data_IF_845245139279
#
_entry.id   IF_845245139279
#
_cell.length_a   1.000
_cell.length_b   1.000
_cell.length_c   1.000
_cell.angle_alpha   90.00
_cell.angle_beta   90.00
_cell.angle_gamma   90.00
#
_symmetry.space_group_name_H-M   'P 1'
#
loop_
_entity.id
_entity.type
_entity.pdbx_description
1 polymer ?
#
# COMPACT_ATOMS: atom_id res chain seq x y z
N UNK A 1 -49.66 -5.93 -16.75
CA UNK A 1 -48.63 -5.15 -15.68
C UNK A 1 -48.04 -6.29 -15.23
N UNK A 2 -47.15 -6.36 -15.61
CA UNK A 2 -45.74 -7.36 -14.84
C UNK A 2 -46.10 -7.48 -12.78
N UNK A 3 -45.97 -6.06 -12.20
CA UNK A 3 -46.08 -5.24 -11.35
C UNK A 3 -47.18 -6.13 -10.38
N UNK A 4 -48.40 -6.53 -11.37
CA UNK A 4 -49.48 -6.68 -10.13
C UNK A 4 -50.05 -8.12 -10.24
N UNK A 5 -49.16 -8.78 -10.67
CA UNK A 5 -49.05 -10.47 -10.97
C UNK A 5 -48.19 -11.12 -9.53
N UNK A 6 -47.24 -9.85 -9.07
CA UNK A 6 -46.29 -10.16 -7.94
C UNK A 6 -47.03 -10.00 -7.08
N UNK A 7 -48.11 -8.70 -6.84
CA UNK A 7 -48.42 -8.44 -5.39
C UNK A 7 -49.90 -9.68 -4.99
N UNK A 8 -50.18 -10.23 -5.96
CA UNK A 8 -51.38 -11.60 -5.68
C UNK A 8 -50.06 -12.72 -5.32
N UNK A 9 -49.08 -12.78 -5.65
CA UNK A 9 -48.34 -13.69 -5.87
C UNK A 9 -47.78 -14.12 -4.26
N UNK A 10 -47.61 -12.74 -3.79
CA UNK A 10 -46.89 -12.64 -2.31
C UNK A 10 -48.46 -12.79 -1.52
N UNK A 11 -49.19 -11.99 -1.65
CA UNK A 11 -50.50 -12.23 -1.21
C UNK A 11 -50.88 -13.56 -0.91
N UNK A 12 -50.91 -14.49 -2.36
CA UNK A 12 -51.01 -15.71 -1.97
C UNK A 12 -50.16 -16.90 -1.18
N UNK A 13 -49.16 -16.16 -0.97
CA UNK A 13 -47.87 -16.93 -0.17
C UNK A 13 -48.35 -16.84 1.42
N UNK A 14 -48.42 -15.48 1.28
CA UNK A 14 -49.06 -15.20 3.00
C UNK A 14 -50.06 -15.61 3.51
N UNK A 15 -50.84 -16.02 2.65
CA UNK A 15 -52.21 -16.89 2.98
C UNK A 15 -52.16 -18.13 2.93
N UNK A 16 -51.08 -19.13 2.44
CA UNK A 16 -51.33 -20.38 2.28
C UNK A 16 -49.87 -20.92 3.11
N UNK A 17 -49.03 -19.88 3.30
CA UNK A 17 -47.71 -20.23 3.99
C UNK A 17 -47.03 -19.56 5.02
N UNK A 18 -47.52 -18.63 5.36
CA UNK A 18 -47.18 -17.96 5.82
C UNK A 18 -46.09 -16.50 5.81
N UNK A 19 -45.83 -15.52 7.05
CA UNK A 19 -45.04 -14.47 6.42
C UNK A 19 -43.70 -14.79 6.31
N UNK A 20 -43.04 -15.78 6.33
CA UNK A 20 -41.89 -15.93 6.35
C UNK A 20 -41.32 -16.70 5.10
N UNK A 21 -42.35 -17.46 4.63
CA UNK A 21 -42.44 -17.80 3.04
C UNK A 21 -42.96 -16.65 2.33
N UNK A 22 -43.61 -15.74 2.69
CA UNK A 22 -43.99 -14.88 1.82
C UNK A 22 -42.15 -13.62 1.87
N UNK A 23 -41.94 -13.43 2.54
CA UNK A 23 -40.49 -12.84 3.04
C UNK A 23 -39.22 -13.50 2.42
N UNK A 24 -39.04 -14.98 2.17
CA UNK A 24 -38.76 -15.83 1.35
C UNK A 24 -38.55 -15.42 -0.12
N UNK A 25 -40.01 -15.71 -0.71
CA UNK A 25 -40.26 -14.95 -1.77
C UNK A 25 -40.31 -13.74 -2.51
N UNK A 26 -40.42 -12.56 -1.71
CA UNK A 26 -40.22 -11.14 -2.26
C UNK A 26 -38.50 -11.15 -2.24
N UNK A 27 -37.44 -11.87 -1.46
CA UNK A 27 -36.33 -11.59 -1.28
C UNK A 27 -35.74 -12.46 -2.57
N UNK A 28 -36.74 -13.70 -3.17
CA UNK A 28 -35.90 -14.28 -4.40
C UNK A 28 -36.37 -13.75 -5.47
N UNK A 29 -37.69 -12.68 -5.76
CA UNK A 29 -37.95 -12.27 -6.82
C UNK A 29 -37.16 -10.60 -6.48
N UNK A 30 -36.71 -10.02 -6.03
CA UNK A 30 -36.05 -9.08 -5.75
C UNK A 30 -34.58 -9.11 -6.36
N UNK A 31 -34.17 -10.04 -5.81
CA UNK A 31 -32.33 -11.22 -6.91
C UNK A 31 -32.84 -11.11 -7.97
N UNK A 32 -33.86 -11.92 -7.97
CA UNK A 32 -34.15 -12.11 -9.71
C UNK A 32 -34.19 -11.17 -10.43
N UNK A 33 -34.85 -10.09 -9.87
CA UNK A 33 -34.97 -8.62 -10.32
C UNK A 33 -33.82 -7.61 -10.47
N UNK A 34 -32.66 -8.24 -10.30
CA UNK A 34 -31.23 -7.57 -9.49
C UNK A 34 -31.49 -6.22 -9.13
N UNK A 35 -32.44 -6.22 -7.88
CA UNK A 35 -32.85 -4.93 -6.85
C UNK A 35 -32.21 -5.28 -6.13
N UNK A 36 -30.97 -5.07 -5.96
CA UNK A 36 -30.00 -5.40 -4.26
C UNK A 36 -29.80 -4.70 -3.04
N UNK A 37 -30.37 -3.96 -3.54
CA UNK A 37 -30.67 -2.58 -2.71
C UNK A 37 -31.77 -3.17 -1.41
N UNK A 38 -33.25 -3.54 -2.07
CA UNK A 38 -34.48 -3.76 -1.55
C UNK A 38 -34.55 -5.11 -1.43
N UNK A 39 -33.69 -6.05 -2.04
CA UNK A 39 -33.54 -7.83 -1.42
C UNK A 39 -32.48 -7.49 -0.37
N UNK A 40 -31.37 -6.83 0.51
CA UNK A 40 -31.07 -6.60 1.41
C UNK A 40 -31.96 -6.36 2.66
N UNK A 41 -33.17 -5.11 2.13
CA UNK A 41 -34.20 -4.73 3.28
C UNK A 41 -35.25 -6.10 3.62
N UNK A 42 -35.78 -6.48 2.27
CA UNK A 42 -36.10 -7.75 2.30
C UNK A 42 -35.46 -8.77 3.45
N UNK A 43 -34.47 -9.07 3.10
CA UNK A 43 -33.51 -10.07 4.43
C UNK A 43 -33.50 -9.58 5.67
N UNK A 44 -33.62 -8.12 5.73
CA UNK A 44 -33.38 -7.59 7.23
C UNK A 44 -34.83 -8.15 7.89
N UNK A 45 -35.85 -7.78 6.97
CA UNK A 45 -36.72 -8.24 7.48
C UNK A 45 -37.50 -9.36 7.57
N UNK A 46 -36.87 -10.16 6.85
CA UNK A 46 -36.88 -12.11 7.57
C UNK A 46 -36.35 -12.03 8.49
N UNK A 47 -34.68 -11.64 8.60
CA UNK A 47 -33.99 -12.10 10.11
C UNK A 47 -35.04 -11.88 11.18
N UNK A 48 -35.31 -10.29 11.00
CA UNK A 48 -36.07 -10.05 12.06
C UNK A 48 -37.03 -10.89 12.92
N UNK A 49 -38.11 -10.82 11.66
CA UNK A 49 -39.02 -11.79 11.99
C UNK A 49 -39.07 -13.09 12.52
N UNK A 50 -37.87 -14.29 11.94
CA UNK A 50 -37.18 -15.44 12.33
C UNK A 50 -36.79 -15.17 13.63
N UNK A 51 -36.41 -13.64 13.85
CA UNK A 51 -35.68 -13.53 15.59
C UNK A 51 -36.87 -13.14 16.30
N UNK A 52 -38.01 -12.98 16.24
CA UNK A 52 -39.05 -12.67 16.95
C UNK A 52 -39.52 -11.68 17.22
N UNK A 53 -38.40 -10.48 16.11
CA UNK A 53 -38.34 -9.06 16.62
C UNK A 53 -39.54 -8.23 15.88
N UNK A 54 -39.49 -7.20 16.42
CA UNK A 54 -40.62 -6.13 15.03
C UNK A 54 -40.23 -6.01 14.10
N UNK A 55 -40.86 -5.83 12.86
CA UNK A 55 -40.31 -5.64 11.54
C UNK A 55 -39.74 -4.59 11.21
N UNK A 56 -40.63 -3.19 11.55
CA UNK A 56 -39.88 -1.96 11.59
C UNK A 56 -39.53 -1.59 12.95
N UNK A 57 -38.27 -0.76 13.02
CA UNK A 57 -37.71 -0.86 14.03
C UNK A 57 -38.44 0.03 15.07
N UNK A 58 -38.74 0.23 16.07
CA UNK A 58 -39.38 0.98 17.55
C UNK A 58 -38.10 1.39 18.17
N UNK A 59 -38.50 2.71 18.24
CA UNK A 59 -37.38 3.41 19.09
C UNK A 59 -36.53 2.72 20.65
N UNK A 60 -37.42 1.69 20.60
CA UNK A 60 -37.17 0.71 22.23
C UNK A 60 -36.88 -0.58 21.78
N UNK A 61 -35.50 -0.43 21.55
CA UNK A 61 -34.57 -1.94 21.38
C UNK A 61 -34.05 -2.05 22.96
N UNK A 62 -34.30 -1.16 23.77
CA UNK A 62 -33.82 -1.51 25.22
C UNK A 62 -33.76 -2.77 26.01
N UNK A 63 -34.51 -3.47 25.72
CA UNK A 63 -34.85 -5.10 26.05
C UNK A 63 -34.60 -6.13 25.24
N UNK A 64 -33.77 -6.19 24.09
CA UNK A 64 -33.80 -6.78 23.28
C UNK A 64 -32.67 -7.68 23.36
N UNK A 65 -32.74 -9.61 24.25
CA UNK A 65 -31.43 -10.07 24.68
C UNK A 65 -29.99 -9.87 24.36
N UNK A 66 -29.40 -9.97 24.53
CA UNK A 66 -27.84 -10.14 24.04
C UNK A 66 -27.89 -11.40 23.14
N UNK A 67 -28.21 -12.38 23.82
CA UNK A 67 -28.13 -13.48 22.65
C UNK A 67 -28.86 -13.22 21.27
N UNK A 68 -30.26 -12.44 21.71
CA UNK A 68 -31.05 -12.01 20.04
C UNK A 68 -30.31 -10.83 19.16
N UNK A 69 -29.96 -10.28 20.41
CA UNK A 69 -28.83 -9.15 19.50
C UNK A 69 -27.50 -9.62 18.59
N UNK A 70 -26.81 -10.03 19.24
CA UNK A 70 -25.88 -11.20 18.74
C UNK A 70 -26.11 -11.84 17.29
N UNK A 71 -27.04 -12.20 17.38
CA UNK A 71 -27.61 -13.37 16.18
C UNK A 71 -28.01 -11.99 15.08
N UNK A 72 -28.57 -11.02 15.50
CA UNK A 72 -29.31 -10.17 14.78
C UNK A 72 -27.94 -9.24 14.00
N UNK A 73 -27.01 -9.06 14.43
CA UNK A 73 -25.95 -8.34 14.43
C UNK A 73 -25.15 -9.33 13.14
N UNK A 74 -24.86 -10.82 13.55
CA UNK A 74 -24.25 -11.49 12.32
C UNK A 74 -25.06 -11.80 11.42
N UNK A 75 -26.37 -12.00 11.78
CA UNK A 75 -27.15 -12.14 10.12
C UNK A 75 -26.93 -11.28 9.27
N UNK A 76 -27.23 -9.88 10.15
CA UNK A 76 -26.80 -8.45 8.99
C UNK A 76 -25.90 -8.40 8.08
N UNK A 77 -24.32 -9.35 8.52
CA UNK A 77 -23.41 -8.85 8.59
C UNK A 77 -23.09 -9.83 7.19
N UNK A 78 -23.96 -10.95 7.28
CA UNK A 78 -24.16 -12.29 6.44
C UNK A 78 -25.10 -11.37 5.10
N UNK A 79 -26.19 -11.22 5.37
CA UNK A 79 -27.09 -9.94 4.49
C UNK A 79 -25.88 -9.25 3.31
N UNK A 80 -25.21 -8.56 4.35
CA UNK A 80 -24.38 -7.29 3.79
C UNK A 80 -22.86 -8.17 2.66
N UNK A 81 -22.97 -9.64 3.40
CA UNK A 81 -21.77 -10.25 2.78
C UNK A 81 -22.36 -10.77 1.40
N UNK A 82 -23.81 -11.46 1.36
CA UNK A 82 -24.24 -12.06 -0.07
C UNK A 82 -24.49 -10.48 -1.24
N UNK A 83 -25.04 -9.77 -0.69
CA UNK A 83 -25.67 -8.34 -0.83
C UNK A 83 -24.32 -7.80 -2.11
N UNK A 84 -23.68 -7.23 -0.84
CA UNK A 84 -22.47 -6.94 -1.74
C UNK A 84 -21.58 -7.79 -2.68
N UNK A 85 -21.36 -8.90 -2.65
CA UNK A 85 -20.54 -10.05 -3.05
C UNK A 85 -21.66 -9.80 -4.91
N UNK A 86 -22.82 -9.80 -4.66
CA UNK A 86 -23.92 -9.78 -6.46
C UNK A 86 -23.95 -8.90 -6.73
N UNK A 87 -23.62 -7.24 -6.08
CA UNK A 87 -23.49 -6.37 -6.60
C UNK A 87 -22.12 -5.75 -7.18
N UNK A 88 -20.46 -6.54 -6.52
CA UNK A 88 -19.68 -6.95 -6.87
C UNK A 88 -19.46 -7.06 -8.28
N UNK A 89 -19.88 -8.45 -8.39
CA UNK A 89 -20.28 -9.33 -9.60
C UNK A 89 -20.93 -9.36 -10.33
N UNK A 90 -21.85 -8.12 -10.38
CA UNK A 90 -22.62 -7.65 -11.49
C UNK A 90 -21.88 -6.52 -11.96
N UNK A 91 -21.03 -6.02 -11.11
CA UNK A 91 -20.11 -5.03 -12.11
C UNK A 91 -19.95 -3.67 -11.18
N UNK A 92 -21.11 -3.60 -10.41
CA UNK A 92 -21.48 -2.43 -9.23
C UNK A 92 -20.82 -2.39 -7.92
N UNK A 93 -19.36 -1.56 -8.63
CA UNK A 93 -18.52 -1.77 -7.47
C UNK A 93 -18.98 -0.54 -6.64
N UNK A 94 -18.29 0.58 -6.70
CA UNK A 94 -18.88 1.56 -5.31
C UNK A 94 -19.85 1.28 -4.47
N UNK A 95 -21.21 0.59 -5.27
CA UNK A 95 -22.21 0.08 -4.39
C UNK A 95 -22.05 -1.17 -3.33
N UNK A 96 -21.37 -2.07 -3.82
CA UNK A 96 -20.98 -3.43 -3.51
C UNK A 96 -19.91 -2.84 -1.94
N UNK A 97 -19.36 -1.93 -2.25
CA UNK A 97 -18.15 -1.86 -1.06
C UNK A 97 -19.31 -1.15 0.02
N UNK A 98 -20.32 -0.46 -0.37
CA UNK A 98 -21.24 0.34 0.65
C UNK A 98 -21.33 -1.00 1.51
N UNK A 99 -21.67 -2.14 1.02
CA UNK A 99 -21.70 -3.48 2.10
C UNK A 99 -20.82 -4.22 2.60
N UNK A 100 -19.82 -4.22 1.57
CA UNK A 100 -18.53 -5.51 1.85
C UNK A 100 -17.71 -4.75 2.84
N UNK A 101 -18.00 -3.61 3.41
CA UNK A 101 -16.78 -2.71 4.25
C UNK A 101 -17.33 -2.91 5.85
N UNK A 102 -18.59 -3.21 6.00
CA UNK A 102 -19.44 -3.65 7.09
C UNK A 102 -19.16 -4.97 7.44
N UNK A 103 -18.25 -5.97 6.75
CA UNK A 103 -18.44 -7.31 6.51
C UNK A 103 -16.94 -7.42 7.57
N UNK A 104 -16.36 -6.32 7.04
CA UNK A 104 -14.53 -6.22 7.62
C UNK A 104 -13.54 -7.71 7.31
N UNK A 105 -14.16 -7.84 6.56
CA UNK A 105 -13.34 -9.15 5.93
C UNK A 105 -12.83 -8.76 5.12
N UNK A 106 -11.72 -8.53 4.76
CA UNK A 106 -10.43 -7.74 3.40
C UNK A 106 -10.31 -8.62 2.93
N UNK A 107 -9.81 -9.87 3.41
CA UNK A 107 -9.37 -11.25 2.09
C UNK A 107 -10.24 -11.47 1.38
N UNK A 108 -11.83 -11.39 2.12
CA UNK A 108 -13.13 -11.74 1.25
C UNK A 108 -13.03 -11.43 -0.09
N UNK A 109 -13.03 -9.85 0.34
CA UNK A 109 -13.40 -8.91 -0.78
C UNK A 109 -12.26 -9.06 -1.88
N UNK A 110 -11.22 -8.84 -1.45
CA UNK A 110 -10.00 -8.89 -2.30
C UNK A 110 -9.69 -10.68 -3.53
N UNK A 111 -10.50 -11.53 -2.73
CA UNK A 111 -10.27 -12.60 -3.37
C UNK A 111 -11.45 -12.70 -4.14
N UNK A 112 -12.65 -11.87 -4.26
CA UNK A 112 -14.21 -11.17 -5.07
C UNK A 112 -13.18 -10.46 -6.02
N UNK A 113 -12.83 -9.94 -5.93
CA UNK A 113 -11.96 -8.45 -6.64
C UNK A 113 -11.19 -9.37 -7.26
N UNK A 114 -10.68 -10.61 -7.15
CA UNK A 114 -9.98 -11.20 -7.95
C UNK A 114 -9.95 -11.73 -9.71
N UNK A 115 -11.43 -12.39 -9.14
CA UNK A 115 -12.16 -13.16 -10.02
C UNK A 115 -12.79 -11.98 -11.36
N UNK A 116 -12.91 -10.64 -11.17
CA UNK A 116 -13.17 -9.76 -12.07
C UNK A 116 -12.19 -8.87 -12.75
N UNK A 117 -12.50 -8.84 -13.80
CA UNK A 117 -11.65 -8.09 -15.09
C UNK A 117 -12.51 -6.33 -15.12
N UNK A 118 -11.93 -5.68 -14.84
CA UNK A 118 -12.07 -4.15 -14.80
C UNK A 118 -12.59 -3.59 -16.32
N UNK A 119 -13.17 -2.96 -16.63
CA UNK A 119 -13.51 -2.43 -17.83
C UNK A 119 -13.24 -0.97 -18.21
N UNK A 120 -13.10 -0.29 -18.85
CA UNK A 120 -12.86 0.99 -18.72
C UNK A 120 -13.80 1.80 -18.28
N UNK A 121 -15.24 1.62 -18.37
CA UNK A 121 -16.04 2.09 -17.31
C UNK A 121 -16.25 2.02 -15.93
N UNK A 122 -15.45 1.24 -15.42
CA UNK A 122 -15.39 0.99 -14.35
C UNK A 122 -14.33 0.93 -13.56
N UNK A 123 -12.94 1.21 -14.10
CA UNK A 123 -11.62 0.89 -13.58
C UNK A 123 -11.15 1.97 -12.54
N UNK A 124 -12.29 3.41 -12.28
CA UNK A 124 -11.64 4.37 -11.43
C UNK A 124 -12.12 3.45 -10.36
N UNK A 125 -13.47 3.10 -10.44
CA UNK A 125 -14.18 1.93 -9.01
C UNK A 125 -13.18 1.50 -8.50
N UNK A 126 -12.94 0.43 -8.90
CA UNK A 126 -11.66 -0.54 -8.69
C UNK A 126 -10.34 -0.16 -8.44
N UNK A 127 -9.91 0.99 -8.79
CA UNK A 127 -8.91 1.98 -8.36
C UNK A 127 -9.12 2.58 -6.76
N UNK A 128 -10.26 2.90 -6.58
CA UNK A 128 -10.89 3.24 -5.06
C UNK A 128 -10.51 2.25 -4.65
N UNK A 129 -10.78 0.71 -4.48
CA UNK A 129 -10.99 -0.22 -4.37
C UNK A 129 -9.27 -0.78 -3.66
N UNK A 130 -8.91 -0.63 -4.53
CA UNK A 130 -7.34 -1.39 -4.79
C UNK A 130 -6.46 -0.48 -3.85
N UNK A 131 -6.56 1.06 -4.40
CA UNK A 131 -5.57 1.96 -3.64
C UNK A 131 -5.98 2.63 -2.17
N UNK A 132 -7.28 3.01 -2.65
CA UNK A 132 -7.85 4.40 -1.34
C UNK A 132 -8.10 3.31 -0.11
N UNK A 133 -8.81 2.49 -0.42
CA UNK A 133 -9.50 1.55 0.48
C UNK A 133 -8.37 0.35 0.94
N UNK A 134 -7.19 0.44 0.18
CA UNK A 134 -5.97 -0.44 0.40
C UNK A 134 -5.96 -2.07 0.21
N UNK A 135 -6.68 -2.32 -0.67
CA UNK A 135 -7.17 -3.88 -0.76
C UNK A 135 -5.85 -4.64 -1.55
N UNK A 136 -6.00 -4.26 -2.48
CA UNK A 136 -4.70 -4.72 -3.42
C UNK A 136 -3.75 -3.49 -4.24
N UNK A 137 -2.98 -3.31 -3.66
CA UNK A 137 -2.15 -2.30 -4.37
C UNK A 137 -0.85 -2.55 -5.13
N UNK A 138 -0.91 -4.08 -5.98
CA UNK A 138 -0.33 -4.48 -6.57
C UNK A 138 -1.08 -4.18 -7.44
N UNK A 139 -2.17 -4.86 -7.93
CA UNK A 139 -2.91 -4.29 -8.77
C UNK A 139 -3.17 -3.22 -9.20
N UNK A 140 -3.39 -1.89 -8.30
CA UNK A 140 -4.22 -0.62 -8.49
C UNK A 140 -2.90 0.05 -9.03
N UNK A 141 -1.61 -0.51 -8.56
CA UNK A 141 -0.50 0.60 -9.51
C UNK A 141 -0.51 -0.61 -10.91
N UNK A 142 -0.46 -1.63 -10.61
CA UNK A 142 0.36 -2.23 -12.30
C UNK A 142 -1.35 -1.70 -13.59
N UNK A 143 -2.70 -1.69 -13.13
CA UNK A 143 -3.43 -1.14 -13.90
C UNK A 143 -3.66 0.59 -13.69
N UNK A 144 -2.85 1.09 -13.02
CA UNK A 144 -2.29 2.54 -13.49
C UNK A 144 -1.22 3.12 -14.04
N UNK A 145 -0.51 1.93 -13.91
CA UNK A 145 0.92 1.77 -15.06
C UNK A 145 0.52 1.57 -16.94
N UNK A 146 -0.21 0.95 -16.82
CA UNK A 146 -0.82 0.12 -17.87
C UNK A 146 -1.92 0.84 -18.68
N UNK A 147 -3.19 1.97 -17.55
CA UNK A 147 -4.16 2.41 -18.24
C UNK A 147 -4.26 4.19 -18.24
N UNK A 148 -2.90 4.86 -17.16
CA UNK A 148 -2.89 6.23 -16.95
C UNK A 148 -1.60 6.59 -17.15
N UNK A 149 -0.50 5.38 -17.19
CA UNK A 149 0.59 5.93 -17.64
C UNK A 149 1.44 6.30 -16.30
N UNK A 150 2.76 6.33 -16.48
CA UNK A 150 4.37 6.66 -15.65
C UNK A 150 3.74 7.90 -14.67
N UNK A 151 3.68 9.19 -15.11
CA UNK A 151 3.70 10.32 -14.33
C UNK A 151 2.41 10.23 -13.60
N UNK A 152 1.12 10.25 -13.81
CA UNK A 152 -0.47 9.75 -12.97
C UNK A 152 0.44 8.70 -12.17
N UNK A 153 0.48 7.14 -12.28
CA UNK A 153 1.11 6.46 -11.01
C UNK A 153 1.65 7.35 -10.08
N UNK A 154 3.30 8.00 -10.38
CA UNK A 154 4.23 8.58 -9.58
C UNK A 154 2.99 9.41 -9.00
N UNK A 155 2.08 10.37 -9.39
CA UNK A 155 1.36 11.73 -8.29
C UNK A 155 0.51 10.72 -7.79
N UNK A 156 -0.23 9.46 -7.86
CA UNK A 156 -1.09 8.81 -7.05
C UNK A 156 0.06 8.03 -6.22
N UNK A 157 1.54 7.65 -6.60
CA UNK A 157 1.66 6.81 -5.56
C UNK A 157 2.44 7.90 -4.48
N UNK A 158 3.01 9.21 -4.49
CA UNK A 158 2.85 10.57 -3.74
C UNK A 158 1.90 11.30 -2.71
N UNK A 159 0.75 10.44 -3.23
CA UNK A 159 -0.61 11.03 -2.73
C UNK A 159 -1.08 9.84 -1.71
N UNK A 160 -1.27 8.55 -2.13
CA UNK A 160 -2.09 7.40 -1.30
C UNK A 160 -1.12 6.50 -1.30
N UNK A 161 0.61 6.90 -1.13
CA UNK A 161 1.34 5.80 -0.14
C UNK A 161 1.52 6.67 1.05
N UNK A 162 1.47 8.30 1.48
CA UNK A 162 2.12 8.92 2.09
C UNK A 162 1.89 8.47 3.35
N UNK A 163 2.37 8.36 4.43
CA UNK A 163 2.47 7.73 5.60
C UNK A 163 1.31 6.14 5.94
N UNK A 164 1.71 5.42 4.41
CA UNK A 164 1.60 4.38 4.63
C UNK A 164 2.69 3.53 5.06
N UNK A 165 2.50 1.88 5.85
CA UNK A 165 3.66 0.95 6.42
C UNK A 165 4.60 0.75 5.19
N UNK A 166 5.71 1.16 5.13
CA UNK A 166 6.93 0.73 4.19
C UNK A 166 6.62 -0.77 3.38
N UNK A 167 6.12 -1.54 4.09
CA UNK A 167 5.96 -2.75 3.24
C UNK A 167 4.57 -2.51 2.34
N UNK A 168 3.73 -1.41 2.82
CA UNK A 168 2.79 -1.62 1.41
C UNK A 168 3.37 -0.53 0.09
N UNK A 169 4.31 0.30 0.86
CA UNK A 169 5.21 1.25 0.00
C UNK A 169 5.86 0.86 -1.10
N UNK A 170 6.60 -0.24 -0.55
CA UNK A 170 7.53 -1.15 -1.51
C UNK A 170 6.83 -1.74 -2.94
N UNK A 171 5.46 -2.04 -2.52
CA UNK A 171 4.64 -2.92 -3.49
C UNK A 171 4.53 -2.08 -5.07
N UNK A 172 4.49 -0.66 -4.58
CA UNK A 172 4.31 0.58 -5.41
C UNK A 172 5.64 0.95 -6.07
N UNK A 173 6.09 1.24 -5.06
CA UNK A 173 8.00 1.15 -5.53
C UNK A 173 8.29 0.71 -6.45
N UNK A 174 8.41 -1.07 -6.11
CA UNK A 174 8.80 -1.72 -6.77
C UNK A 174 7.95 -2.15 -8.34
N UNK A 175 7.04 -1.76 -8.16
CA UNK A 175 6.35 -1.67 -9.78
C UNK A 175 6.66 -0.61 -10.75
N UNK A 176 6.66 0.59 -10.17
CA UNK A 176 7.03 1.99 -10.86
C UNK A 176 8.61 1.78 -11.20
N UNK A 177 9.52 1.15 -10.48
CA UNK A 177 11.09 0.62 -10.42
C UNK A 177 11.24 -0.23 -11.75
N UNK A 178 10.46 -1.48 -11.82
CA UNK A 178 10.87 -1.97 -12.98
C UNK A 178 10.42 -1.33 -14.32
N UNK A 179 9.11 -0.67 -13.88
CA UNK A 179 8.20 0.11 -15.01
C UNK A 179 9.57 1.14 -16.13
N UNK A 180 10.50 1.78 -15.23
CA UNK A 180 11.33 3.19 -15.68
C UNK A 180 12.55 1.72 -16.09
N UNK A 181 13.36 1.43 -15.65
CA UNK A 181 13.74 0.45 -15.78
C UNK A 181 13.54 0.05 -17.40
N UNK A 182 12.54 -0.62 -17.54
CA UNK A 182 12.65 -1.23 -19.02
C UNK A 182 11.93 -0.36 -20.06
N UNK A 183 11.91 1.17 -19.77
CA UNK A 183 11.45 2.31 -20.39
C UNK A 183 12.81 2.71 -20.93
N UNK A 184 13.62 2.86 -19.80
CA UNK A 184 14.98 3.14 -20.03
C UNK A 184 15.73 2.11 -21.09
N UNK A 185 16.13 0.73 -20.56
CA UNK A 185 16.31 -0.62 -21.69
C UNK A 185 16.15 -0.13 -23.01
N UNK A 186 14.74 0.05 -22.85
CA UNK A 186 14.10 -0.07 -24.51
C UNK A 186 14.86 1.51 -24.86
N UNK A 187 14.61 2.33 -24.75
CA UNK A 187 15.02 3.95 -25.04
C UNK A 187 16.70 3.47 -25.56
N UNK A 188 17.23 3.05 -24.73
CA UNK A 188 19.16 2.92 -25.16
C UNK A 188 19.17 1.92 -25.87
N UNK A 189 18.11 0.74 -26.59
CA UNK A 189 18.16 -0.30 -27.44
C UNK A 189 18.18 0.81 -28.48
N UNK A 190 16.93 1.33 -28.48
CA UNK A 190 16.45 1.97 -30.00
C UNK A 190 17.54 2.77 -30.04
N UNK A 191 18.43 3.59 -29.30
CA UNK A 191 19.01 4.33 -29.76
C UNK A 191 20.53 3.86 -30.07
N UNK A 192 20.99 2.71 -29.37
CA UNK A 192 21.93 2.21 -29.93
C UNK A 192 21.80 1.11 -31.64
N UNK A 193 20.68 0.66 -32.09
CA UNK A 193 19.90 0.57 -32.92
C UNK A 193 19.92 1.85 -34.17
N UNK A 194 19.70 2.62 -33.58
CA UNK A 194 20.07 3.88 -34.65
C UNK A 194 21.18 4.31 -35.55
N UNK A 195 22.31 4.07 -34.14
CA UNK A 195 23.60 4.30 -34.45
C UNK A 195 24.28 3.72 -34.65
N UNK A 196 23.26 2.55 -35.11
CA UNK A 196 24.54 1.38 -35.76
C UNK A 196 25.46 0.81 -34.92
N UNK A 197 25.67 0.77 -33.37
CA UNK A 197 25.95 0.53 -32.72
C UNK A 197 25.69 -1.66 -31.99
N UNK A 198 26.62 -2.24 -31.74
CA UNK A 198 26.48 -3.51 -31.26
C UNK A 198 24.90 -3.33 -30.07
N UNK A 199 24.27 -4.27 -29.67
CA UNK A 199 22.82 -4.40 -29.29
C UNK A 199 23.51 -6.12 -28.44
N UNK A 200 24.16 -5.80 -27.40
CA UNK A 200 24.17 -7.28 -26.67
C UNK A 200 22.48 -8.03 -25.68
N UNK A 201 23.00 -8.98 -25.87
CA UNK A 201 21.81 -9.98 -25.38
C UNK A 201 21.84 -9.69 -24.47
N UNK A 202 22.59 -9.39 -23.25
CA UNK A 202 22.31 -9.11 -21.64
C UNK A 202 22.33 -7.03 -21.88
N UNK A 203 21.70 -6.32 -21.20
CA UNK A 203 21.06 -5.29 -20.85
C UNK A 203 21.58 -5.00 -19.54
N UNK A 204 23.26 -4.55 -19.00
CA UNK A 204 22.94 -3.59 -17.93
C UNK A 204 23.47 -2.13 -18.00
N UNK A 205 22.84 -1.39 -17.39
CA UNK A 205 22.64 0.41 -17.84
C UNK A 205 24.58 0.74 -17.59
N UNK A 206 24.68 -0.17 -16.55
CA UNK A 206 26.39 0.14 -15.92
C UNK A 206 27.13 -0.09 -17.43
N UNK A 207 27.25 -1.06 -17.75
CA UNK A 207 28.05 -1.85 -18.40
C UNK A 207 27.61 -0.36 -20.20
N UNK A 208 26.39 0.26 -20.37
CA UNK A 208 27.01 0.70 -21.61
C UNK A 208 27.08 2.27 -21.06
N UNK A 209 26.90 2.49 -20.20
CA UNK A 209 27.50 3.88 -19.74
C UNK A 209 29.10 3.76 -20.10
N UNK A 210 29.59 2.72 -19.36
CA UNK A 210 31.34 2.62 -19.43
C UNK A 210 31.75 2.60 -20.27
N UNK A 211 31.09 1.78 -21.83
CA UNK A 211 31.66 1.58 -22.72
C UNK A 211 31.01 2.80 -23.66
N UNK A 212 30.38 3.52 -23.63
CA UNK A 212 29.53 4.59 -25.12
C UNK A 212 29.60 6.33 -23.88
N UNK A 213 30.36 6.60 -23.45
CA UNK A 213 30.78 8.26 -23.28
C UNK A 213 29.28 8.85 -23.82
N UNK A 214 29.81 8.84 -25.62
CA UNK A 214 28.37 9.33 -25.99
C UNK A 214 27.00 9.45 -25.86
N UNK A 215 26.45 8.78 -25.01
CA UNK A 215 25.35 8.11 -25.25
C UNK A 215 24.44 9.19 -23.87
N UNK A 216 25.60 10.20 -23.57
CA UNK A 216 24.99 11.40 -23.17
C UNK A 216 25.32 12.51 -23.75
N UNK A 217 26.32 12.68 -25.19
CA UNK A 217 26.72 13.57 -25.25
C UNK A 217 25.19 14.78 -26.08
N UNK A 218 25.77 16.19 -26.08
CA UNK A 218 24.78 17.13 -26.30
C UNK A 218 23.52 17.66 -25.31
N UNK A 219 23.86 16.96 -24.15
CA UNK A 219 22.50 16.95 -23.51
C UNK A 219 21.63 15.50 -23.40
N UNK A 220 21.88 14.81 -24.13
CA UNK A 220 20.74 13.26 -24.36
C UNK A 220 20.42 12.74 -23.51
N UNK A 221 19.20 12.46 -23.13
CA UNK A 221 18.67 11.83 -22.19
C UNK A 221 17.89 10.49 -22.83
N UNK A 222 17.37 9.62 -22.16
CA UNK A 222 16.23 8.55 -22.62
C UNK A 222 15.35 8.37 -21.87
N UNK A 223 14.79 8.88 -20.73
CA UNK A 223 13.44 9.04 -20.40
C UNK A 223 13.19 10.21 -19.54
N UNK A 224 12.16 10.23 -19.34
CA UNK A 224 12.08 11.24 -18.50
C UNK A 224 12.49 11.96 -17.48
N UNK A 225 13.19 13.01 -16.86
CA UNK A 225 14.05 12.96 -15.99
C UNK A 225 13.44 13.27 -14.53
N UNK A 226 12.13 13.71 -14.50
CA UNK A 226 11.46 14.24 -13.51
C UNK A 226 10.70 12.54 -13.01
N UNK A 227 10.60 11.82 -14.08
CA UNK A 227 9.89 10.38 -13.53
C UNK A 227 11.60 9.51 -12.98
N UNK A 228 12.47 10.12 -13.44
CA UNK A 228 13.90 9.02 -12.71
C UNK A 228 13.68 9.78 -11.40
N UNK A 229 13.88 11.32 -11.70
CA UNK A 229 14.10 11.91 -9.92
C UNK A 229 12.89 10.94 -9.19
N UNK A 230 12.30 10.94 -9.78
CA UNK A 230 10.77 10.21 -8.34
C UNK A 230 10.74 9.01 -7.90
N UNK A 231 11.35 8.46 -8.83
CA UNK A 231 11.10 7.01 -8.75
C UNK A 231 12.18 6.56 -8.19
N UNK A 232 13.59 6.84 -8.55
CA UNK A 232 14.67 6.89 -7.73
C UNK A 232 14.69 7.47 -5.98
N UNK A 233 13.76 8.17 -5.89
CA UNK A 233 13.37 8.59 -4.63
C UNK A 233 12.19 7.46 -3.92
N UNK A 234 11.40 7.04 -4.66
CA UNK A 234 10.74 5.79 -4.08
C UNK A 234 11.34 4.36 -4.07
N UNK A 235 12.44 4.66 -4.99
CA UNK A 235 13.27 2.91 -4.75
C UNK A 235 13.77 3.30 -3.35
N UNK A 236 13.59 3.80 -2.20
CA UNK A 236 14.04 3.65 -1.28
C UNK A 236 13.71 2.47 -0.44
N UNK A 237 12.19 2.89 -0.32
CA UNK A 237 11.18 1.72 0.18
C UNK A 237 11.05 -0.09 -0.08
N UNK A 238 11.82 -0.29 -1.38
CA UNK A 238 11.72 -1.53 -1.62
C UNK A 238 13.20 -2.49 -1.23
N UNK A 239 12.33 -3.90 -1.19
CA UNK A 239 12.87 -4.45 -0.20
C UNK A 239 13.65 -5.89 -0.64
N UNK A 240 13.34 -6.33 -2.35
CA UNK A 240 14.00 -7.42 -2.96
C UNK A 240 15.25 -6.65 -3.86
N UNK A 241 16.15 -7.69 -3.50
CA UNK A 241 17.59 -7.71 -4.03
C UNK A 241 17.18 -7.04 -5.77
N UNK A 242 16.46 -8.25 -6.79
CA UNK A 242 16.19 -7.06 -8.14
C UNK A 242 15.29 -5.61 -8.11
N UNK A 243 14.61 -5.43 -7.34
CA UNK A 243 14.33 -3.81 -7.36
C UNK A 243 15.17 -3.34 -7.21
N UNK A 244 16.47 -3.76 -6.03
CA UNK A 244 17.51 -2.53 -5.80
C UNK A 244 18.38 -2.72 -6.35
N UNK A 245 18.79 -3.55 -7.59
CA UNK A 245 19.68 -3.77 -8.58
C UNK A 245 19.49 -2.50 -9.35
N UNK A 246 17.57 -2.74 -9.95
CA UNK A 246 17.13 -1.60 -11.07
C UNK A 246 17.22 -0.40 -10.56
N UNK A 247 17.12 -0.16 -8.79
CA UNK A 247 17.04 1.45 -8.50
C UNK A 247 18.60 1.16 -8.35
N UNK A 248 19.46 0.75 -8.24
CA UNK A 248 20.59 1.34 -8.91
C UNK A 248 21.37 1.13 -9.79
N UNK A 249 20.62 0.66 -11.29
CA UNK A 249 21.05 1.44 -12.61
C UNK A 249 20.44 2.58 -12.96
N UNK A 250 19.30 2.44 -12.41
CA UNK A 250 18.67 3.65 -12.23
C UNK A 250 19.43 5.23 -11.49
N UNK A 251 20.00 4.88 -10.97
CA UNK A 251 20.48 6.05 -9.85
C UNK A 251 21.86 6.29 -10.85
N UNK A 252 22.70 5.06 -11.24
CA UNK A 252 23.71 5.43 -11.84
C UNK A 252 23.69 5.73 -13.13
N UNK A 253 22.20 5.73 -13.77
CA UNK A 253 21.79 6.77 -15.18
C UNK A 253 22.19 8.23 -14.98
N UNK A 254 21.29 8.34 -13.72
CA UNK A 254 21.11 9.84 -13.17
C UNK A 254 21.97 10.61 -13.30
N UNK A 255 23.35 9.95 -12.51
CA UNK A 255 24.50 10.07 -12.12
C UNK A 255 25.25 11.09 -13.63
N UNK A 256 25.01 10.16 -14.23
CA UNK A 256 25.58 10.88 -15.93
C UNK A 256 24.74 11.96 -16.47
N UNK A 257 23.66 12.13 -16.03
CA UNK A 257 22.87 13.13 -16.89
C UNK A 257 24.00 14.26 -17.00
N UNK A 258 22.74 15.68 -18.08
CA UNK A 258 23.73 16.71 -17.49
C UNK A 258 23.32 17.50 -16.29
N UNK A 259 24.19 18.21 -15.79
CA UNK A 259 24.10 18.89 -14.45
C UNK A 259 23.09 19.52 -14.24
N UNK A 260 22.11 19.83 -15.40
CA UNK A 260 20.87 20.78 -15.38
C UNK A 260 19.23 19.96 -15.19
N UNK A 261 19.65 18.86 -15.67
CA UNK A 261 18.48 17.89 -15.91
C UNK A 261 18.92 16.80 -14.13
N UNK A 262 19.89 17.17 -13.43
CA UNK A 262 19.99 16.53 -12.29
C UNK A 262 19.07 17.23 -11.27
N UNK A 263 17.86 16.64 -10.94
CA UNK A 263 17.13 16.95 -9.74
C UNK A 263 17.98 16.76 -7.79
N UNK A 264 18.10 17.98 -7.61
CA UNK A 264 18.51 17.77 -6.11
C UNK A 264 17.72 17.05 -5.40
N UNK A 265 18.31 15.80 -4.14
CA UNK A 265 17.72 15.78 -3.25
C UNK A 265 17.26 16.33 -2.08
N UNK A 266 16.59 16.16 -1.20
CA UNK A 266 16.21 16.96 0.06
C UNK A 266 17.51 16.46 0.70
N UNK A 267 17.72 18.18 1.85
CA UNK A 267 18.95 17.97 2.52
C UNK A 267 18.72 16.85 3.99
N UNK A 268 19.69 16.25 4.77
CA UNK A 268 21.12 16.79 3.83
C UNK A 268 21.94 15.70 3.34
N UNK A 269 20.91 15.29 2.07
CA UNK A 269 21.43 14.23 0.63
C UNK A 269 20.50 14.97 -0.56
N UNK A 270 21.89 16.34 -0.67
CA UNK A 270 21.09 17.26 -1.78
C UNK A 270 21.57 16.45 -3.25
N UNK A 271 22.83 15.81 -3.13
CA UNK A 271 22.83 15.16 -4.10
C UNK A 271 22.10 13.60 -4.22
N UNK A 272 20.75 13.72 -5.09
CA UNK A 272 19.73 12.64 -4.83
C UNK A 272 20.60 11.18 -5.64
N UNK A 273 21.15 11.57 -6.67
CA UNK A 273 21.42 10.26 -7.67
C UNK A 273 23.03 9.71 -6.68
N UNK A 274 23.96 10.50 -6.21
CA UNK A 274 25.24 9.49 -5.41
C UNK A 274 24.38 9.28 -4.42
N UNK A 275 23.73 9.62 -3.27
CA UNK A 275 23.48 9.22 -2.44
C UNK A 275 22.27 8.03 -2.30
N UNK A 276 21.38 7.85 -3.37
CA UNK A 276 20.44 7.23 -3.49
C UNK A 276 21.61 5.61 -3.90
N UNK A 277 22.33 5.78 -4.89
CA UNK A 277 23.58 4.78 -5.51
C UNK A 277 23.84 4.08 -4.22
N UNK A 278 24.78 4.89 -3.28
CA UNK A 278 25.58 4.30 -2.24
C UNK A 278 24.35 3.44 -1.56
N UNK A 279 23.59 4.03 -1.13
CA UNK A 279 22.18 3.48 -0.26
C UNK A 279 21.60 1.92 -0.79
N UNK A 280 21.70 1.97 -2.05
CA UNK A 280 21.21 0.70 -2.64
C UNK A 280 22.18 -0.28 -2.88
N UNK A 281 23.39 0.47 -3.35
CA UNK A 281 24.74 -0.65 -3.10
C UNK A 281 25.11 -1.30 -1.76
N UNK A 282 25.15 -0.63 -0.45
CA UNK A 282 25.23 -1.09 0.69
C UNK A 282 24.25 -2.32 0.73
N UNK A 283 22.44 -1.77 0.74
CA UNK A 283 21.74 -3.05 0.51
C UNK A 283 22.15 -4.52 -0.57
N UNK A 284 22.48 -4.47 -1.12
CA UNK A 284 23.47 -5.10 -2.04
C UNK A 284 24.63 -5.60 -1.78
N UNK A 285 25.19 -5.59 -0.67
CA UNK A 285 26.26 -5.86 0.05
C UNK A 285 27.58 -5.28 -0.53
N UNK A 286 28.01 -4.14 -1.22
CA UNK A 286 28.46 -3.64 -1.32
C UNK A 286 29.23 -2.45 -1.17
N UNK A 287 30.40 -2.22 -1.19
CA UNK A 287 30.77 -0.43 -0.18
C UNK A 287 30.33 -0.78 1.05
N UNK A 288 29.61 -1.30 1.94
CA UNK A 288 29.00 -1.09 3.28
C UNK A 288 29.53 -0.33 4.37
N UNK A 289 30.62 -0.58 4.59
CA UNK A 289 31.24 0.52 5.80
C UNK A 289 31.22 1.24 5.21
N UNK A 290 31.96 2.15 4.12
CA UNK A 290 31.94 2.97 3.70
C UNK A 290 30.63 3.63 3.58
N UNK A 291 29.12 3.07 3.08
CA UNK A 291 28.45 3.74 3.03
C UNK A 291 27.34 3.95 4.74
N UNK A 292 27.80 2.86 4.88
CA UNK A 292 27.48 3.34 6.92
C UNK A 292 27.94 4.82 7.16
N UNK A 293 29.33 4.60 7.11
CA UNK A 293 29.98 5.64 7.40
C UNK A 293 29.79 7.13 6.98
N UNK A 294 29.33 7.27 5.89
CA UNK A 294 29.08 7.85 4.67
C UNK A 294 27.25 8.63 5.63
N UNK A 295 26.67 7.43 5.95
CA UNK A 295 25.23 7.85 6.55
C UNK A 295 25.29 8.55 7.77
N UNK A 296 26.54 7.24 8.69
CA UNK A 296 26.81 8.04 10.46
C UNK A 296 26.72 9.51 10.67
N UNK A 297 28.03 9.85 9.28
CA UNK A 297 28.49 11.47 9.30
C UNK A 297 26.90 12.58 9.44
N UNK A 298 26.75 12.03 8.38
CA UNK A 298 25.04 12.66 7.93
C UNK A 298 23.86 12.87 9.18
N UNK A 299 24.11 12.31 9.83
CA UNK A 299 23.45 11.84 10.91
C UNK A 299 23.77 12.70 11.94
N UNK A 300 25.05 12.85 12.54
CA UNK A 300 25.57 12.91 13.45
C UNK A 300 25.89 14.84 13.13
N UNK A 301 25.70 15.46 11.73
CA UNK A 301 25.91 16.70 11.71
C UNK A 301 24.25 17.33 11.58
N UNK A 302 23.72 16.46 11.89
CA UNK A 302 21.90 16.91 11.92
C UNK A 302 21.71 17.45 13.35
N UNK A 303 21.02 18.28 13.00
CA UNK A 303 20.41 18.91 14.48
C UNK A 303 18.74 19.09 14.92
N UNK A 304 18.49 17.45 15.43
CA UNK A 304 16.77 17.00 15.40
C UNK A 304 16.20 17.89 15.75
N UNK A 305 16.68 19.24 16.75
CA UNK A 305 15.94 20.56 17.28
C UNK A 305 15.38 21.48 16.44
N UNK A 306 16.43 21.83 15.37
CA UNK A 306 16.67 22.79 14.23
C UNK A 306 16.18 22.11 12.90
N UNK A 307 16.68 21.14 12.60
CA UNK A 307 16.47 20.16 11.42
C UNK A 307 15.26 19.34 11.47
N UNK A 308 15.14 18.59 10.47
CA UNK A 308 14.09 17.09 10.54
C UNK A 308 14.88 16.03 11.30
N UNK A 309 14.20 15.10 12.03
CA UNK A 309 15.18 13.89 11.89
C UNK A 309 15.32 13.10 10.58
N UNK A 310 15.23 13.57 9.42
CA UNK A 310 15.36 12.24 8.33
C UNK A 310 16.82 11.44 8.50
N UNK A 311 17.96 12.38 8.36
CA UNK A 311 19.09 11.84 8.60
C UNK A 311 19.22 11.08 8.89
N UNK A 312 19.17 10.82 10.33
CA UNK A 312 19.45 9.90 11.44
C UNK A 312 18.13 8.83 10.84
N UNK A 313 17.50 9.10 10.32
CA UNK A 313 15.69 8.11 10.34
C UNK A 313 16.60 7.16 9.05
N UNK A 314 17.59 7.87 8.09
CA UNK A 314 17.65 7.05 6.97
C UNK A 314 18.64 6.09 6.83
N UNK A 315 19.85 6.85 8.14
CA UNK A 315 20.70 5.83 8.76
C UNK A 315 20.34 4.49 9.28
N UNK A 316 19.47 4.89 10.61
CA UNK A 316 18.50 3.98 11.37
C UNK A 316 18.00 2.99 10.53
N UNK A 317 17.46 3.25 9.44
CA UNK A 317 16.79 2.26 8.42
C UNK A 317 17.72 1.56 7.68
N UNK A 318 18.68 2.04 7.33
CA UNK A 318 19.69 1.08 6.70
C UNK A 318 20.42 0.16 7.35
N UNK A 319 20.86 0.65 8.59
CA UNK A 319 20.95 -0.30 9.46
C UNK A 319 19.96 -1.09 9.91
N UNK A 320 19.13 -1.35 10.01
CA UNK A 320 17.96 -1.63 10.50
C UNK A 320 17.79 -3.02 9.53
N UNK A 321 18.13 -2.62 8.10
CA UNK A 321 17.75 -3.31 6.64
C UNK A 321 19.32 -4.20 6.58
N UNK A 322 20.16 -4.12 6.79
CA UNK A 322 21.46 -4.51 7.03
C UNK A 322 21.48 -5.63 8.08
N UNK A 323 20.58 -5.84 8.86
CA UNK A 323 20.22 -7.06 10.03
C UNK A 323 20.84 -5.89 10.94
N UNK A 324 21.85 -5.27 11.31
CA UNK A 324 21.95 -4.24 12.59
C UNK A 324 21.17 -3.62 13.42
N UNK A 325 19.92 -4.72 13.30
CA UNK A 325 18.81 -3.69 14.43
C UNK A 325 19.39 -3.11 15.98
N UNK A 326 20.23 -4.25 16.28
CA UNK A 326 20.38 -3.49 17.87
C UNK A 326 21.54 -1.95 17.37
N UNK A 327 21.81 -2.14 16.94
CA UNK A 327 23.24 -0.89 16.72
C UNK A 327 22.32 0.18 16.04
N UNK A 328 21.03 -0.26 15.22
CA UNK A 328 19.75 0.73 14.89
C UNK A 328 19.22 1.45 16.08
N UNK A 329 18.77 0.55 17.31
CA UNK A 329 18.64 0.92 18.47
C UNK A 329 19.30 2.13 18.83
N UNK A 330 20.77 1.75 19.30
CA UNK A 330 21.45 2.47 20.17
C UNK A 330 21.76 3.52 19.35
N UNK A 331 22.34 3.47 18.20
CA UNK A 331 22.28 4.58 17.51
C UNK A 331 20.68 5.50 17.71
N UNK A 332 19.73 5.43 16.97
CA UNK A 332 18.44 5.90 17.53
C UNK A 332 18.37 6.71 18.79
N UNK A 333 18.67 6.19 19.98
CA UNK A 333 18.45 6.60 21.18
C UNK A 333 19.64 8.28 21.22
N UNK A 334 20.76 7.38 20.96
CA UNK A 334 21.87 8.18 21.05
C UNK A 334 21.85 9.35 20.06
N UNK A 335 21.33 9.74 18.98
CA UNK A 335 20.99 10.71 17.83
C UNK A 335 19.30 11.46 18.28
N UNK A 336 18.72 11.36 18.86
CA UNK A 336 17.44 11.79 18.51
C UNK A 336 16.87 11.69 20.46
N UNK A 337 17.02 12.74 20.55
CA UNK A 337 16.21 13.62 21.81
C UNK A 337 15.34 13.00 22.22
N UNK A 338 14.88 12.81 23.45
CA UNK A 338 13.55 12.95 24.08
C UNK A 338 12.60 13.50 23.10
N UNK A 339 11.38 13.41 22.96
CA UNK A 339 10.43 13.93 22.71
C UNK A 339 10.31 14.86 21.27
N UNK A 340 11.03 14.19 20.27
CA UNK A 340 11.41 15.01 18.94
C UNK A 340 10.36 14.15 18.40
N UNK A 341 9.60 14.31 17.70
CA UNK A 341 8.90 13.46 16.92
C UNK A 341 9.42 13.23 15.77
N UNK A 342 9.24 11.41 14.93
CA UNK A 342 9.74 11.12 13.97
C UNK A 342 8.99 11.59 12.70
N UNK A 343 9.80 11.42 11.74
CA UNK A 343 9.03 11.25 10.40
C UNK A 343 7.86 9.76 9.90
N UNK A 344 8.87 9.28 10.08
CA UNK A 344 8.11 7.92 10.55
C UNK A 344 8.98 6.91 9.00
N UNK A 345 9.96 7.51 8.44
CA UNK A 345 10.83 6.91 7.70
C UNK A 345 11.50 5.82 8.37
N UNK A 346 12.34 5.94 9.80
CA UNK A 346 12.74 4.35 10.40
C UNK A 346 11.72 3.69 10.95
N UNK A 347 11.90 2.54 10.95
CA UNK A 347 10.98 1.54 12.05
C UNK A 347 11.09 2.18 13.41
N UNK A 348 10.10 2.15 13.60
CA UNK A 348 9.67 2.24 15.48
C UNK A 348 10.66 1.48 16.18
N UNK A 349 10.83 1.80 17.63
CA UNK A 349 12.24 0.89 18.28
C UNK A 349 11.45 -0.22 18.98
N UNK A 350 10.01 -0.28 18.75
CA UNK A 350 9.46 -1.71 19.18
C UNK A 350 9.72 -2.51 17.87
N UNK A 351 9.27 -2.14 16.61
CA UNK A 351 9.94 -3.26 15.59
C UNK A 351 11.37 -3.81 15.79
N UNK A 352 12.58 -2.52 15.81
CA UNK A 352 13.53 -2.79 16.34
C UNK A 352 13.79 -3.93 16.96
N UNK A 353 13.51 -4.11 17.82
CA UNK A 353 13.75 -4.27 19.06
C UNK A 353 13.18 -6.14 19.07
N UNK A 354 11.99 -6.45 17.99
CA UNK A 354 11.35 -7.49 17.83
C UNK A 354 11.58 -7.93 16.93
N UNK A 355 12.39 -7.55 15.84
CA UNK A 355 13.73 -7.88 14.85
C UNK A 355 14.79 -8.84 15.56
N UNK A 356 15.64 -8.17 16.17
CA UNK A 356 16.65 -8.45 17.47
C UNK A 356 16.37 -9.31 18.58
N UNK A 357 14.97 -9.41 18.71
CA UNK A 357 14.30 -10.06 20.39
C UNK A 357 15.22 -9.43 21.64
N UNK A 358 15.60 -8.20 21.45
CA UNK A 358 16.18 -7.46 22.72
C UNK A 358 15.75 -6.40 22.58
N UNK A 359 14.48 -6.26 23.65
CA UNK A 359 14.10 -5.59 24.77
C UNK A 359 14.55 -4.46 25.59
N UNK A 360 15.80 -4.68 25.67
CA UNK A 360 16.00 -4.25 27.09
C UNK A 360 16.56 -2.34 27.17
N UNK A 361 16.54 -2.19 26.08
CA UNK A 361 16.67 -0.57 25.33
C UNK A 361 15.44 -0.22 26.03
N UNK A 362 14.53 -0.80 24.81
CA UNK A 362 12.95 -0.17 25.68
C UNK A 362 12.59 -0.06 27.16
N UNK A 363 12.73 -1.27 27.97
CA UNK A 363 12.73 -1.57 29.27
C UNK A 363 13.46 -0.04 30.27
N UNK A 364 14.82 0.08 29.99
CA UNK A 364 15.11 1.15 30.67
C UNK A 364 15.12 2.97 30.07
N UNK A 365 14.46 3.17 28.86
CA UNK A 365 13.93 4.06 28.03
C UNK A 365 12.54 4.28 28.85
N UNK A 366 12.06 3.07 29.07
CA UNK A 366 10.63 3.58 29.84
C UNK A 366 10.83 3.97 31.14
N UNK A 367 11.35 3.03 31.90
CA UNK A 367 11.87 3.20 33.13
C UNK A 367 12.06 5.19 33.33
N UNK A 368 13.06 5.34 32.28
CA UNK A 368 13.69 6.70 32.27
C UNK A 368 12.76 7.53 32.10
N UNK A 369 11.34 7.40 30.96
CA UNK A 369 10.14 8.42 30.67
C UNK A 369 9.18 8.36 31.59
N UNK A 370 9.02 7.38 32.71
CA UNK A 370 8.10 6.62 33.53
C UNK A 370 7.12 6.26 32.67
N UNK A 371 7.05 5.62 31.63
CA UNK A 371 6.18 4.83 30.91
C UNK A 371 6.33 3.74 31.03
N UNK A 372 4.97 3.62 32.10
CA UNK A 372 4.50 2.43 32.60
C UNK A 372 3.49 0.93 32.00
N UNK A 373 3.39 1.36 30.83
CA UNK A 373 2.78 0.58 29.64
C UNK A 373 3.99 -0.09 28.95
N UNK A 374 4.69 1.09 28.20
CA UNK A 374 6.12 0.37 27.41
C UNK A 374 6.80 -0.45 28.40
N UNK A 375 6.90 -0.03 29.78
CA UNK A 375 7.89 -0.66 30.71
C UNK A 375 7.23 -2.58 30.79
N UNK A 376 6.23 -2.28 30.86
CA UNK A 376 5.17 -3.61 31.20
C UNK A 376 5.47 -4.30 29.91
N UNK A 377 4.97 -3.57 28.78
CA UNK A 377 5.13 -4.20 27.14
C UNK A 377 6.51 -5.20 27.25
N UNK A 378 7.27 -4.38 27.05
CA UNK A 378 8.84 -4.84 26.91
C UNK A 378 9.56 -5.51 27.70
N UNK A 379 8.96 -5.55 29.16
CA UNK A 379 9.09 -7.00 30.30
C UNK A 379 8.70 -7.97 29.63
N UNK A 380 7.15 -8.23 29.28
CA UNK A 380 6.41 -9.15 28.74
C UNK A 380 6.89 -9.83 27.41
N UNK A 381 7.72 -8.80 26.33
CA UNK A 381 8.28 -8.99 25.44
C UNK A 381 9.86 -9.73 25.40
N UNK A 382 10.13 -10.00 26.79
CA UNK A 382 11.59 -10.67 26.97
C UNK A 382 11.15 -11.65 27.54
N UNK A 383 10.40 -12.06 28.27
CA UNK A 383 9.77 -13.17 28.44
C UNK A 383 9.58 -14.43 27.50
#
# INVERSE_FOLDING_TARGET
>A
MPDAEIFLDLDKTLANDGPLAMLDRLAAQLQEAHKYHEWFEARKLRLRHSLGLPLLPVQADEHVPEATRTKLDEGLIEACREVGTWLLRAGRVRESWHYLRAVGDREFVRNELAELTPTAENLDEFLELWLHEGLDYERGFAALLEQYGTCNSITTYDSVMYGKPRADRAIGARLLVRHLHAELIGNLRAHLERTGGFVPAEFHVSSLIAEHDWLFADHTYHIDTTHLASVVRFARDVDDVESQQLASELAEYGMHLDATLQYPGDPPFDDLYPASLRYFRALLGEEVEETLEYFRERAEQANPREDTTIAIEVYVDLLARLGQARLAIDECLRLIPAGIPLTGRAPSLYELAASCGDFCPLTELSRIRGDLIGYALSKLSSS
#
